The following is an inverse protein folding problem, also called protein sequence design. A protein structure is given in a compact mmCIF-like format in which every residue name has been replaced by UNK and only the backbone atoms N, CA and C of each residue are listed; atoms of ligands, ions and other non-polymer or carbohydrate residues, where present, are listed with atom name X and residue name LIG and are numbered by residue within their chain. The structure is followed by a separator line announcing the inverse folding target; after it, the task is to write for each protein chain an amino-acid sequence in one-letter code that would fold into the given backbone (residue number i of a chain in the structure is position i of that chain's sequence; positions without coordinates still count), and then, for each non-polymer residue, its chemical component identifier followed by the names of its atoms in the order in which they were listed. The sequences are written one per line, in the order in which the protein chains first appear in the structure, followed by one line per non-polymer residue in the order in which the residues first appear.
data_IF_384847927261
#
_entry.id   IF_384847927261
#
_cell.length_a   1.000
_cell.length_b   1.000
_cell.length_c   1.000
_cell.angle_alpha   90.00
_cell.angle_beta   90.00
_cell.angle_gamma   90.00
#
_symmetry.space_group_name_H-M   'P 1'
#
loop_
_entity.id
_entity.type
_entity.pdbx_description
1 polymer ?
#
# COMPACT_ATOMS: atom_id res chain seq x y z
N UNK A 1 -14.55 24.61 -9.32
CA UNK A 1 -14.49 23.08 -9.01
C UNK A 1 -12.95 22.78 -8.90
N UNK A 2 -12.35 22.36 -8.07
CA UNK A 2 -10.99 21.99 -7.37
C UNK A 2 -10.84 20.58 -8.40
N UNK A 3 -10.07 20.52 -9.95
CA UNK A 3 -9.89 19.79 -10.47
C UNK A 3 -8.84 18.87 -10.58
N UNK A 4 -9.40 17.37 -9.97
CA UNK A 4 -7.95 16.34 -10.45
C UNK A 4 -6.76 15.76 -9.92
N UNK A 5 -7.21 15.69 -8.45
CA UNK A 5 -6.32 14.71 -7.75
C UNK A 5 -7.10 13.64 -7.34
N UNK A 6 -7.75 12.91 -8.12
CA UNK A 6 -8.24 11.58 -7.60
C UNK A 6 -7.13 10.56 -6.61
N UNK A 7 -7.21 10.59 -5.25
CA UNK A 7 -6.56 9.98 -4.51
C UNK A 7 -5.67 8.66 -5.83
N UNK A 8 -4.74 8.31 -6.02
CA UNK A 8 -4.24 7.61 -6.51
C UNK A 8 -4.32 5.96 -5.48
N UNK A 9 -4.03 6.63 -4.50
CA UNK A 9 -4.66 5.07 -3.51
C UNK A 9 -5.75 5.10 -3.07
N UNK A 10 -6.89 4.28 -3.31
CA UNK A 10 -8.55 4.70 -2.86
C UNK A 10 -8.45 3.77 -1.43
N UNK A 11 -10.14 4.20 -0.69
CA UNK A 11 -9.74 3.63 0.19
C UNK A 11 -9.95 2.33 0.89
N UNK A 12 -10.14 1.36 -0.06
CA UNK A 12 -10.31 -0.53 -0.27
C UNK A 12 -8.82 -0.41 -0.51
N UNK A 13 -7.82 0.00 -0.68
CA UNK A 13 -6.71 -0.23 -1.11
C UNK A 13 -5.94 0.36 0.13
N UNK A 14 -6.12 1.06 0.90
CA UNK A 14 -5.95 1.63 2.65
C UNK A 14 -6.04 0.25 3.22
N UNK A 15 -7.08 -0.01 3.19
CA UNK A 15 -8.02 -0.75 4.13
C UNK A 15 -6.89 -1.98 3.63
N UNK A 16 -6.67 -2.42 2.73
CA UNK A 16 -6.00 -4.13 2.45
C UNK A 16 -4.75 -3.85 3.24
N UNK A 17 -3.80 -2.80 2.54
CA UNK A 17 -2.97 -2.39 2.79
C UNK A 17 -2.70 -2.34 4.56
N UNK A 18 -3.59 -1.69 5.70
CA UNK A 18 -3.73 -1.81 7.17
C UNK A 18 -3.50 -2.71 7.23
N UNK A 19 -4.54 -4.08 6.90
CA UNK A 19 -5.38 -5.33 7.03
C UNK A 19 -3.57 -6.03 7.10
N UNK A 20 -2.99 -6.17 5.72
CA UNK A 20 -1.57 -7.07 5.66
C UNK A 20 -0.61 -6.36 6.34
N UNK A 21 -0.29 -5.01 6.49
CA UNK A 21 0.85 -4.43 7.51
C UNK A 21 0.81 -5.41 8.64
N UNK A 22 -0.28 -4.76 9.11
CA UNK A 22 -1.06 -5.64 10.60
C UNK A 22 -1.12 -7.21 10.53
N UNK A 23 -1.36 -7.70 10.24
CA UNK A 23 -1.47 -9.23 10.15
C UNK A 23 0.46 -9.63 10.19
N UNK A 24 1.28 -9.36 9.33
CA UNK A 24 2.38 -9.65 8.93
C UNK A 24 3.10 -9.11 10.07
N UNK A 25 2.90 -7.74 10.86
CA UNK A 25 3.87 -7.38 11.83
C UNK A 25 3.43 -8.26 13.06
N UNK A 26 1.67 -8.70 13.09
CA UNK A 26 1.30 -9.87 14.53
C UNK A 26 2.71 -10.39 14.29
N UNK A 27 3.00 -11.37 13.07
CA UNK A 27 3.66 -12.53 13.55
C UNK A 27 5.01 -12.24 13.20
N UNK A 28 6.05 -11.38 12.62
CA UNK A 28 7.23 -10.62 12.88
C UNK A 28 7.20 -9.63 13.54
N UNK A 29 7.53 -8.52 14.65
CA UNK A 29 7.19 -7.33 14.65
C UNK A 29 8.90 -6.66 13.82
N UNK A 30 9.83 -7.56 14.19
CA UNK A 30 11.32 -6.90 13.95
C UNK A 30 11.54 -7.25 12.29
N UNK A 31 10.83 -7.17 11.39
CA UNK A 31 10.52 -7.84 10.07
C UNK A 31 10.19 -6.72 9.17
N UNK A 32 10.31 -5.18 9.77
CA UNK A 32 9.45 -4.52 9.28
C UNK A 32 9.45 -3.86 7.33
N UNK A 33 11.35 -4.09 7.21
CA UNK A 33 11.36 -3.92 5.59
C UNK A 33 10.93 -4.70 4.60
N UNK A 34 11.04 -5.80 5.44
CA UNK A 34 10.31 -7.20 4.24
C UNK A 34 8.85 -7.55 4.03
N UNK A 35 8.28 -6.38 5.56
CA UNK A 35 6.96 -6.72 5.86
C UNK A 35 6.16 -5.32 4.69
N UNK A 36 7.25 -4.23 4.37
CA UNK A 36 6.75 -3.22 3.39
C UNK A 36 7.01 -3.59 2.35
N UNK A 37 7.88 -4.56 1.59
CA UNK A 37 8.17 -5.10 0.53
C UNK A 37 7.15 -5.59 -0.03
N UNK A 38 6.30 -7.29 0.73
CA UNK A 38 5.55 -7.58 0.95
C UNK A 38 4.48 -7.01 0.65
N UNK A 39 4.16 -6.00 1.73
CA UNK A 39 2.92 -5.53 1.25
C UNK A 39 2.66 -4.46 0.15
N UNK A 40 4.06 -3.67 -0.71
CA UNK A 40 3.81 -3.17 -1.68
C UNK A 40 3.57 -4.05 -2.92
N UNK A 41 4.31 -5.00 -2.81
CA UNK A 41 4.21 -5.92 -4.01
C UNK A 41 2.85 -6.63 -3.93
N UNK A 42 2.22 -6.52 -3.17
CA UNK A 42 0.77 -7.35 -2.52
C UNK A 42 -0.38 -6.43 -3.39
N UNK A 43 -0.01 -5.29 -2.83
CA UNK A 43 -0.87 -3.97 -3.39
C UNK A 43 -0.44 -3.82 -5.22
N UNK A 44 0.68 -4.09 -6.04
CA UNK A 44 1.24 -3.32 -6.89
C UNK A 44 0.24 -4.89 -7.62
N UNK A 45 0.63 -6.13 -7.47
CA UNK A 45 -0.04 -7.49 -7.80
C UNK A 45 -1.42 -7.09 -7.95
N UNK A 46 -2.21 -6.57 -6.37
CA UNK A 46 -3.69 -6.82 -6.59
C UNK A 46 -4.11 -5.45 -7.57
N UNK A 47 -3.69 -4.49 -7.73
CA UNK A 47 -4.12 -3.86 -8.87
C UNK A 47 -3.69 -4.06 -10.47
N UNK A 48 -2.62 -4.19 -10.86
CA UNK A 48 -2.55 -5.08 -12.22
C UNK A 48 -3.60 -6.24 -12.20
N UNK A 49 -3.43 -7.25 -11.39
CA UNK A 49 -5.03 -8.51 -11.95
C UNK A 49 -6.30 -7.77 -11.63
N UNK A 50 -6.61 -6.18 -11.48
CA UNK A 50 -8.20 -5.79 -10.84
C UNK A 50 -8.08 -4.44 -12.49
N UNK A 51 -6.64 -4.57 -13.31
CA UNK A 51 -7.24 -3.69 -14.34
C UNK A 51 -6.64 -1.95 -14.25
N UNK A 52 -5.93 -2.11 -12.84
CA UNK A 52 -5.70 -0.57 -12.70
C UNK A 52 -3.73 -0.62 -13.27
N UNK A 53 -3.86 -1.31 -14.19
CA UNK A 53 -2.37 -1.35 -14.90
C UNK A 53 -1.30 -0.84 -14.22
N UNK A 54 0.19 -0.88 -14.61
CA UNK A 54 1.41 -0.52 -14.57
C UNK A 54 1.03 0.90 -13.37
N UNK A 55 1.54 0.65 -11.89
CA UNK A 55 1.33 1.95 -11.03
C UNK A 55 2.55 2.90 -11.38
N UNK A 56 1.99 4.25 -11.59
CA UNK A 56 3.06 5.55 -11.42
C UNK A 56 3.91 5.26 -10.48
N UNK A 57 5.07 6.13 -10.58
CA UNK A 57 6.23 6.25 -9.17
C UNK A 57 5.50 7.06 -8.37
N UNK A 58 4.85 7.98 -8.67
CA UNK A 58 3.65 9.06 -7.66
C UNK A 58 3.15 7.89 -7.39
N UNK A 59 2.39 6.89 -7.43
CA UNK A 59 1.84 5.89 -6.66
C UNK A 59 2.32 4.59 -5.51
N UNK A 60 3.55 4.90 -6.65
CA UNK A 60 4.45 3.80 -5.78
C UNK A 60 4.69 4.29 -4.42
N UNK A 61 5.10 5.48 -4.53
CA UNK A 61 5.35 6.65 -3.29
C UNK A 61 4.49 6.38 -2.23
N UNK A 62 3.61 7.07 -2.48
CA UNK A 62 2.35 7.36 -1.60
C UNK A 62 1.32 6.08 -0.77
N UNK A 63 2.13 5.09 -1.67
CA UNK A 63 1.38 3.58 -0.96
C UNK A 63 2.71 3.10 0.23
N UNK A 64 3.93 3.48 -0.63
CA UNK A 64 4.96 3.35 0.50
C UNK A 64 5.06 3.85 2.23
N UNK A 65 4.40 5.44 1.77
CA UNK A 65 4.41 6.33 2.60
C UNK A 65 3.08 6.16 3.88
N UNK A 66 1.99 5.44 2.74
CA UNK A 66 0.84 4.89 3.85
C UNK A 66 1.63 3.43 4.68
N UNK A 67 1.90 2.57 4.24
CA UNK A 67 3.03 1.56 4.74
C UNK A 67 3.60 2.11 5.82
N UNK A 68 4.75 3.09 5.66
CA UNK A 68 5.33 3.33 6.98
C UNK A 68 4.48 4.11 8.17
N UNK A 69 3.56 5.06 7.47
CA UNK A 69 2.49 5.27 8.42
C UNK A 69 1.56 4.31 9.34
N UNK A 70 1.24 3.08 8.61
CA UNK A 70 0.54 2.25 9.53
C UNK A 70 1.48 1.67 10.44
N UNK A 71 2.76 1.19 9.47
CA UNK A 71 4.01 0.26 10.64
C UNK A 71 4.37 1.59 11.79
N UNK A 72 4.12 2.50 11.97
CA UNK A 72 4.16 3.59 13.53
C UNK A 72 3.14 4.02 14.45
N UNK A 73 1.93 2.97 13.50
CA UNK A 73 0.49 2.96 14.35
C UNK A 73 0.59 1.87 15.75
#
# INVERSE_FOLDING_TARGET
MRTGVRNLLTEDGKAMIARSVRANLSMDPNRKTEIKKKVLRHFLDYREAFGGGKASTALVKEVEGYIDKVMMT
#
